data_IF_574825608040
#
_entry.id   IF_574825608040
#
_cell.length_a   1.000
_cell.length_b   1.000
_cell.length_c   1.000
_cell.angle_alpha   90.00
_cell.angle_beta   90.00
_cell.angle_gamma   90.00
#
_symmetry.space_group_name_H-M   'P 1'
#
loop_
_entity.id
_entity.type
_entity.pdbx_description
1 polymer ?
#
# COMPACT_ATOMS: atom_id res chain seq x y z
N UNK A 1 -9.73 -2.43 -16.35
CA UNK A 1 -10.75 -1.21 -16.57
C UNK A 1 -9.81 -0.42 -15.63
N UNK A 2 -10.03 -1.13 -14.19
CA UNK A 2 -8.84 -0.68 -13.55
C UNK A 2 -7.13 -0.20 -13.49
N UNK A 3 -6.69 -0.88 -14.10
CA UNK A 3 -4.87 -0.77 -14.56
C UNK A 3 -5.50 0.71 -15.48
N UNK A 4 -6.31 0.35 -17.08
CA UNK A 4 -6.84 1.33 -18.11
C UNK A 4 -6.89 2.65 -17.54
N UNK A 5 -7.70 2.50 -16.10
CA UNK A 5 -7.94 4.18 -15.43
C UNK A 5 -6.63 4.61 -15.10
N UNK A 6 -6.35 4.56 -14.71
CA UNK A 6 -4.39 4.84 -14.08
C UNK A 6 -3.35 5.32 -15.07
N UNK A 7 -3.67 5.01 -16.58
CA UNK A 7 -2.91 5.17 -17.26
C UNK A 7 -4.01 6.81 -18.17
N UNK A 8 -4.82 6.88 -17.67
CA UNK A 8 -5.47 8.06 -18.07
C UNK A 8 -5.11 9.65 -17.51
N UNK A 9 -5.14 10.41 -18.11
CA UNK A 9 -5.55 11.72 -17.95
C UNK A 9 -6.26 12.14 -16.84
N UNK A 10 -5.76 12.90 -15.67
CA UNK A 10 -6.67 13.37 -14.41
C UNK A 10 -8.57 13.67 -14.94
N UNK A 11 -8.51 14.56 -15.72
CA UNK A 11 -9.74 15.07 -16.30
C UNK A 11 -10.01 14.03 -17.18
N UNK A 12 -9.75 12.63 -18.02
CA UNK A 12 -10.88 12.05 -18.49
C UNK A 12 -10.74 10.60 -17.13
N UNK A 13 -9.82 10.59 -15.87
CA UNK A 13 -10.30 9.63 -14.88
C UNK A 13 -12.16 10.49 -14.73
N UNK A 14 -12.07 11.69 -14.09
CA UNK A 14 -13.30 11.73 -13.29
C UNK A 14 -14.77 11.79 -14.48
N UNK A 15 -13.90 12.17 -15.72
CA UNK A 15 -15.30 11.54 -16.86
C UNK A 15 -15.88 10.52 -16.77
N UNK A 16 -15.30 9.58 -17.17
CA UNK A 16 -15.43 8.03 -16.64
C UNK A 16 -16.32 7.24 -15.53
N UNK A 17 -15.62 7.90 -14.33
CA UNK A 17 -16.22 7.39 -13.27
C UNK A 17 -17.24 8.49 -12.73
N UNK A 18 -18.51 9.39 -13.79
CA UNK A 18 -19.13 9.67 -13.69
C UNK A 18 -20.14 9.17 -14.70
N UNK A 19 -19.35 8.24 -15.62
CA UNK A 19 -20.46 7.90 -16.66
C UNK A 19 -20.63 6.12 -16.65
N UNK A 20 -19.78 5.84 -15.91
CA UNK A 20 -19.70 4.44 -15.40
C UNK A 20 -20.52 3.95 -14.65
N UNK A 21 -21.40 4.62 -14.32
CA UNK A 21 -22.58 4.32 -13.09
C UNK A 21 -21.90 3.97 -12.08
N UNK A 22 -22.77 3.88 -10.54
CA UNK A 22 -22.22 4.08 -9.28
C UNK A 22 -21.64 2.75 -9.18
N UNK A 23 -22.10 1.46 -9.89
CA UNK A 23 -21.47 -0.39 -9.21
C UNK A 23 -20.23 -0.36 -9.57
N UNK A 24 -19.91 0.44 -10.91
CA UNK A 24 -18.60 0.19 -11.86
C UNK A 24 -17.99 1.16 -11.37
N UNK A 25 -18.08 2.58 -10.68
CA UNK A 25 -17.26 3.13 -10.48
C UNK A 25 -16.89 2.93 -8.66
N UNK A 26 -17.80 2.23 -7.95
CA UNK A 26 -17.52 1.42 -6.67
C UNK A 26 -16.53 1.08 -7.04
N UNK A 27 -16.21 -0.26 -7.56
CA UNK A 27 -15.88 -1.46 -8.19
C UNK A 27 -14.32 -0.76 -8.55
N UNK A 28 -14.19 0.01 -9.52
CA UNK A 28 -12.84 0.85 -9.88
C UNK A 28 -12.09 1.34 -8.81
N UNK A 29 -12.85 2.09 -7.84
CA UNK A 29 -12.48 3.00 -6.91
C UNK A 29 -12.14 2.44 -5.82
N UNK A 30 -12.90 0.95 -5.16
CA UNK A 30 -12.19 0.03 -4.35
C UNK A 30 -11.38 -1.04 -4.84
N UNK A 31 -10.48 -0.78 -6.21
CA UNK A 31 -9.33 -1.75 -6.27
C UNK A 31 -8.21 -0.84 -6.73
N UNK A 32 -8.42 0.64 -7.30
CA UNK A 32 -7.30 1.67 -7.43
C UNK A 32 -6.42 1.49 -6.04
N UNK A 33 -5.15 2.04 -6.46
CA UNK A 33 -4.14 2.14 -5.27
C UNK A 33 -4.82 3.47 -4.43
N UNK A 34 -4.70 3.88 -3.49
CA UNK A 34 -4.93 4.65 -2.59
C UNK A 34 -4.83 5.83 -2.37
N UNK A 35 -3.70 6.35 -2.90
CA UNK A 35 -2.46 7.07 -3.31
C UNK A 35 -3.01 7.83 -4.54
N UNK A 36 -2.86 7.23 -5.62
CA UNK A 36 -3.43 7.62 -6.65
C UNK A 36 -4.96 8.18 -6.36
N UNK A 37 -5.68 7.33 -5.60
CA UNK A 37 -7.33 7.75 -5.24
C UNK A 37 -7.42 9.30 -4.48
N UNK A 38 -6.44 9.44 -3.91
CA UNK A 38 -5.62 10.34 -2.88
C UNK A 38 -5.71 12.32 -3.76
N UNK A 39 -5.22 11.37 -4.94
CA UNK A 39 -4.47 12.00 -5.69
C UNK A 39 -5.35 12.65 -6.55
N UNK A 40 -6.54 11.81 -7.47
CA UNK A 40 -7.82 12.44 -8.45
C UNK A 40 -8.37 12.72 -7.12
N UNK A 41 -9.22 12.60 -6.01
CA UNK A 41 -9.86 13.31 -4.95
C UNK A 41 -9.66 14.45 -4.89
N UNK A 42 -8.12 15.02 -4.77
CA UNK A 42 -7.53 16.41 -4.23
C UNK A 42 -8.35 17.71 -5.54
N UNK A 43 -8.20 17.17 -7.14
CA UNK A 43 -9.08 17.83 -8.16
C UNK A 43 -10.74 17.74 -7.75
N UNK A 44 -11.16 17.25 -7.92
CA UNK A 44 -12.37 16.77 -8.24
C UNK A 44 -13.20 17.18 -7.45
N UNK A 45 -14.50 17.52 -7.81
CA UNK A 45 -15.21 18.00 -7.82
C UNK A 45 -15.95 17.34 -5.99
N UNK A 46 -16.15 18.39 -5.17
CA UNK A 46 -16.24 18.18 -3.77
C UNK A 46 -17.94 16.66 -3.54
N UNK A 47 -19.11 17.37 -4.19
CA UNK A 47 -20.22 16.39 -4.25
C UNK A 47 -19.83 15.05 -5.44
N UNK A 48 -18.87 14.82 -6.11
CA UNK A 48 -18.67 13.35 -6.67
C UNK A 48 -17.94 12.55 -6.13
N UNK A 49 -16.99 13.26 -5.44
CA UNK A 49 -16.38 12.95 -3.90
C UNK A 49 -16.67 12.40 -3.00
N UNK A 50 -17.16 12.85 -2.45
CA UNK A 50 -17.98 12.89 -1.11
C UNK A 50 -18.81 11.39 -1.50
N UNK A 51 -19.46 11.46 -2.73
CA UNK A 51 -20.36 10.62 -3.26
C UNK A 51 -19.33 8.72 -3.82
N UNK A 52 -18.27 9.11 -4.08
CA UNK A 52 -17.68 8.19 -4.13
C UNK A 52 -17.13 7.75 -3.19
N UNK A 53 -16.85 8.57 -2.12
CA UNK A 53 -15.99 8.00 -0.75
C UNK A 53 -17.08 7.18 0.51
N UNK A 54 -18.17 7.69 0.23
CA UNK A 54 -19.57 6.95 0.86
C UNK A 54 -19.50 5.48 0.17
N UNK A 55 -19.65 5.39 -0.92
CA UNK A 55 -20.02 4.25 -1.99
C UNK A 55 -18.66 3.05 -1.67
N UNK A 56 -17.09 4.02 -0.93
CA UNK A 56 -15.94 2.56 -1.36
C UNK A 56 -16.31 1.70 -0.14
N UNK A 57 -15.80 0.81 0.16
CA UNK A 57 -15.08 -0.21 1.28
C UNK A 57 -14.78 0.81 2.17
N UNK A 58 -15.65 0.60 3.72
CA UNK A 58 -15.03 1.27 4.82
C UNK A 58 -13.64 1.53 5.14
N UNK A 59 -12.85 0.44 4.82
CA UNK A 59 -11.49 0.24 5.58
C UNK A 59 -10.87 1.03 4.13
N UNK A 60 -10.77 1.09 3.05
CA UNK A 60 -10.53 1.84 1.67
C UNK A 60 -10.75 3.41 1.88
N UNK A 61 -11.94 3.71 2.36
CA UNK A 61 -12.13 4.99 1.96
C UNK A 61 -11.58 5.93 3.33
N UNK A 62 -11.33 5.07 4.20
CA UNK A 62 -10.42 5.76 5.69
C UNK A 62 -9.05 5.81 5.19
N UNK A 63 -8.62 4.72 4.38
CA UNK A 63 -6.95 4.55 3.76
C UNK A 63 -7.22 5.92 3.20
N UNK A 64 -7.79 6.10 1.92
CA UNK A 64 -7.96 7.18 1.33
C UNK A 64 -8.11 8.54 1.53
N UNK A 65 -8.73 9.17 2.92
CA UNK A 65 -8.97 10.29 3.63
C UNK A 65 -8.09 10.62 4.36
N UNK A 66 -7.53 9.36 5.07
CA UNK A 66 -6.21 9.50 5.83
C UNK A 66 -4.65 10.04 4.79
N UNK A 67 -4.87 9.53 3.62
CA UNK A 67 -3.58 10.01 2.74
C UNK A 67 -3.70 11.32 2.39
N UNK A 68 -5.15 11.77 2.16
CA UNK A 68 -5.39 13.63 1.40
C UNK A 68 -4.74 14.32 2.42
N UNK A 69 -4.91 13.82 3.84
CA UNK A 69 -4.51 14.75 5.06
C UNK A 69 -2.89 14.79 4.73
N UNK A 70 -2.32 14.04 4.44
CA UNK A 70 -0.89 14.75 3.96
C UNK A 70 -0.37 15.42 2.66
N UNK A 71 0.01 16.67 2.74
CA UNK A 71 0.34 17.76 1.47
C UNK A 71 0.78 16.32 0.59
N UNK A 72 0.49 16.99 -0.93
CA UNK A 72 0.88 15.87 -1.93
C UNK A 72 2.10 15.37 -2.68
N UNK A 73 2.78 16.02 -2.15
CA UNK A 73 4.54 16.03 -2.51
C UNK A 73 5.82 15.44 -0.92
N UNK A 74 4.77 14.56 0.28
CA UNK A 74 5.40 14.32 1.27
C UNK A 74 4.52 12.66 1.39
N UNK A 75 5.98 12.17 1.58
CA UNK A 75 5.90 10.78 1.07
C UNK A 75 5.29 9.73 1.95
N UNK A 76 4.31 10.40 2.98
CA UNK A 76 2.81 10.06 3.78
C UNK A 76 1.73 9.84 2.83
N UNK A 77 1.58 11.01 1.41
CA UNK A 77 0.75 10.84 0.30
C UNK A 77 1.30 9.83 -0.50
N UNK A 78 2.62 9.26 -1.05
CA UNK A 78 2.89 8.46 -1.82
C UNK A 78 2.72 7.11 -1.35
N UNK A 79 2.38 6.91 0.17
CA UNK A 79 1.86 5.83 0.93
C UNK A 79 1.02 4.94 0.33
N UNK A 80 1.40 3.65 0.49
CA UNK A 80 0.35 2.70 -0.02
C UNK A 80 0.06 1.82 1.18
N UNK A 81 -0.82 1.46 1.50
CA UNK A 81 -1.58 0.67 3.06
C UNK A 81 -1.21 -0.82 2.55
N UNK A 82 -1.10 -1.39 0.86
CA UNK A 82 -0.75 -3.01 0.36
C UNK A 82 0.98 -3.10 1.17
N UNK A 83 0.90 -3.58 1.79
CA UNK A 83 2.21 -3.72 2.37
C UNK A 83 2.11 -5.29 3.03
N UNK A 84 2.82 -6.39 3.00
CA UNK A 84 2.59 -7.52 4.45
C UNK A 84 3.92 -7.14 5.06
N UNK A 85 3.59 -7.06 6.55
CA UNK A 85 4.59 -7.28 7.50
C UNK A 85 4.48 -8.61 8.31
N UNK A 86 5.70 -8.76 9.21
CA UNK A 86 5.95 -10.12 9.90
C UNK A 86 6.81 -9.99 10.81
N UNK A 87 6.43 -10.86 12.42
CA UNK A 87 7.30 -10.30 13.42
C UNK A 87 8.88 -10.81 13.40
N UNK A 88 9.56 -10.31 14.35
CA UNK A 88 11.47 -10.57 13.73
C UNK A 88 11.35 -12.06 14.67
N UNK A 89 10.30 -12.29 14.91
CA UNK A 89 11.03 -14.00 15.73
C UNK A 89 10.04 -15.77 14.40
N UNK A 90 9.29 -14.88 13.33
CA UNK A 90 9.47 -15.82 12.18
C UNK A 90 10.51 -16.34 11.88
N UNK A 91 9.99 -17.56 11.42
CA UNK A 91 10.97 -18.78 10.20
C UNK A 91 11.17 -18.08 8.97
N UNK A 92 11.88 -18.60 8.15
CA UNK A 92 11.09 -18.51 6.64
C UNK A 92 10.01 -18.96 6.39
N UNK A 93 9.87 -20.18 6.57
CA UNK A 93 8.66 -21.14 6.61
C UNK A 93 7.32 -20.03 6.90
N UNK A 94 7.23 -19.80 8.11
CA UNK A 94 6.44 -18.86 8.42
C UNK A 94 5.96 -17.84 7.99
N UNK A 95 6.88 -17.22 7.56
CA UNK A 95 6.99 -15.93 6.45
C UNK A 95 6.54 -15.94 5.12
N UNK A 96 6.81 -17.20 4.49
CA UNK A 96 6.49 -17.99 3.31
C UNK A 96 5.04 -18.16 3.51
N UNK A 97 4.43 -18.72 4.32
CA UNK A 97 3.01 -19.22 4.40
C UNK A 97 2.24 -17.67 4.94
N UNK A 98 2.63 -16.72 5.82
CA UNK A 98 1.95 -15.56 5.90
C UNK A 98 1.98 -15.25 4.49
N UNK A 99 3.00 -15.19 3.72
CA UNK A 99 2.65 -14.14 2.06
C UNK A 99 1.82 -15.29 1.54
N UNK A 100 1.60 -16.32 1.27
CA UNK A 100 0.80 -16.90 0.27
C UNK A 100 -0.67 -16.90 0.66
N UNK A 101 -0.82 -16.19 2.27
CA UNK A 101 -2.08 -16.34 3.00
C UNK A 101 -2.63 -14.32 2.27
N UNK A 102 -1.73 -14.18 1.71
CA UNK A 102 -1.86 -12.08 0.92
C UNK A 102 -1.57 -12.60 0.02
N UNK A 103 -2.18 -13.66 -0.92
CA UNK A 103 -1.75 -13.79 -2.37
C UNK A 103 -2.21 -12.82 -3.22
N UNK A 104 -3.31 -11.71 -3.06
CA UNK A 104 -3.64 -10.70 -3.94
C UNK A 104 -2.40 -9.72 -3.48
N UNK A 105 -2.35 -9.33 -2.61
CA UNK A 105 -1.05 -8.51 -2.35
C UNK A 105 -0.09 -9.00 -2.33
N UNK A 106 0.54 -10.33 -2.49
CA UNK A 106 1.84 -10.46 -2.75
C UNK A 106 2.27 -10.56 -4.11
N UNK A 107 1.04 -10.77 -5.40
CA UNK A 107 1.80 -10.37 -6.57
C UNK A 107 2.22 -8.80 -6.82
N UNK A 108 2.28 -7.73 -5.85
CA UNK A 108 2.98 -6.42 -6.36
C UNK A 108 3.69 -6.17 -5.73
N UNK A 109 4.19 -7.21 -4.53
CA UNK A 109 5.12 -6.80 -3.30
C UNK A 109 6.26 -7.10 -3.51
N UNK A 110 7.53 -6.42 -3.29
CA UNK A 110 8.65 -7.21 -3.50
C UNK A 110 9.60 -7.28 -2.12
N UNK A 111 8.61 -6.84 -0.96
CA UNK A 111 9.57 -6.81 0.35
C UNK A 111 8.79 -7.24 1.61
N UNK A 112 8.84 -7.88 2.50
CA UNK A 112 7.92 -7.80 3.56
C UNK A 112 9.17 -7.32 4.53
N UNK A 113 8.08 -6.55 5.69
CA UNK A 113 8.67 -5.65 6.78
C UNK A 113 8.45 -6.62 8.22
N UNK A 114 9.91 -6.46 8.62
CA UNK A 114 9.99 -7.04 10.09
C UNK A 114 9.42 -6.33 11.00
N UNK A 115 8.76 -6.66 11.65
CA UNK A 115 8.56 -5.60 13.00
C UNK A 115 8.71 -6.53 14.57
N UNK A 116 9.34 -5.49 15.38
CA UNK A 116 9.30 -6.00 16.95
C UNK A 116 7.93 -5.99 17.66
N UNK A 117 8.03 -6.53 19.11
CA UNK A 117 7.19 -6.50 19.41
C UNK A 117 6.05 -5.51 19.85
N UNK A 118 7.12 -4.11 19.64
CA UNK A 118 6.42 -2.73 20.10
C UNK A 118 6.24 -2.17 18.17
N UNK A 119 5.90 -2.21 17.51
CA UNK A 119 5.56 -2.61 16.15
C UNK A 119 6.53 -1.59 15.51
N UNK A 120 7.69 -1.48 15.75
CA UNK A 120 8.71 -0.83 15.25
C UNK A 120 9.72 -1.60 14.06
N UNK A 121 9.04 -1.25 13.10
CA UNK A 121 10.19 -1.85 11.97
C UNK A 121 11.63 -2.18 12.32
N UNK A 122 11.76 -3.50 12.35
CA UNK A 122 13.68 -3.67 12.53
C UNK A 122 14.08 -4.34 11.34
N UNK A 123 13.75 -4.65 10.07
CA UNK A 123 14.19 -4.73 9.02
C UNK A 123 13.50 -5.18 7.50
N UNK A 124 13.54 -5.59 6.81
CA UNK A 124 12.63 -5.55 5.27
C UNK A 124 13.68 -7.38 4.64
N UNK A 125 12.72 -7.75 4.08
CA UNK A 125 13.02 -9.04 3.61
C UNK A 125 12.49 -9.19 2.43
N UNK A 126 13.48 -9.59 1.16
CA UNK A 126 13.32 -9.82 -0.22
C UNK A 126 12.80 -11.16 -0.54
N UNK A 127 11.80 -11.33 -1.57
CA UNK A 127 12.00 -12.69 -2.16
C UNK A 127 13.11 -13.63 -2.19
N UNK A 128 14.22 -13.14 -2.51
CA UNK A 128 15.64 -13.71 -2.85
C UNK A 128 15.79 -14.12 -1.18
N UNK A 129 15.61 -13.57 -0.49
CA UNK A 129 15.75 -14.08 1.02
C UNK A 129 14.97 -15.06 1.53
N UNK A 130 14.07 -15.13 1.05
CA UNK A 130 12.51 -16.38 1.22
C UNK A 130 13.28 -17.61 0.48
N UNK A 131 13.61 -17.27 -0.87
CA UNK A 131 13.70 -18.49 -1.54
C UNK A 131 15.15 -19.08 -1.37
N UNK A 132 15.90 -18.45 -1.15
CA UNK A 132 17.65 -18.97 -0.52
C UNK A 132 17.68 -19.23 0.76
N UNK A 133 16.79 -18.85 1.67
CA UNK A 133 16.71 -19.21 3.43
C UNK A 133 16.73 -20.45 3.54
N UNK A 134 17.12 -21.14 4.67
CA UNK A 134 16.93 -21.91 5.03
C UNK A 134 15.20 -22.66 5.99
N UNK A 135 13.98 -23.38 6.17
CA UNK A 135 13.03 -22.98 6.35
C UNK A 135 12.68 -22.43 7.73
N UNK A 136 14.11 -23.34 8.53
CA UNK A 136 13.90 -23.50 10.02
C UNK A 136 14.54 -22.19 10.76
N UNK A 137 15.14 -21.76 9.35
CA UNK A 137 16.08 -19.96 10.11
C UNK A 137 15.34 -18.83 10.67
N UNK A 138 15.50 -18.77 11.76
CA UNK A 138 14.83 -17.73 12.43
C UNK A 138 15.68 -16.24 12.21
N UNK A 139 16.13 -16.55 11.39
CA UNK A 139 17.29 -14.86 10.94
C UNK A 139 17.25 -15.38 9.40
N UNK A 140 15.80 -14.80 9.05
CA UNK A 140 15.67 -14.13 7.72
C UNK A 140 16.67 -13.09 7.54
N UNK A 141 17.91 -12.84 6.32
CA UNK A 141 18.74 -12.40 6.86
C UNK A 141 18.57 -10.81 6.89
N UNK A 142 18.48 -10.33 7.78
CA UNK A 142 17.59 -8.88 7.91
C UNK A 142 18.68 -8.32 7.47
N UNK A 143 18.25 -7.13 6.64
CA UNK A 143 18.96 -6.19 6.16
C UNK A 143 18.28 -5.39 7.22
N UNK A 144 19.17 -5.10 8.13
CA UNK A 144 18.82 -4.25 10.00
C UNK A 144 19.16 -2.98 9.22
N UNK A 145 17.95 -2.33 9.56
CA UNK A 145 17.61 -0.91 9.33
C UNK A 145 18.53 -0.34 10.53
N UNK A 146 19.77 0.60 10.73
CA UNK A 146 20.43 0.96 11.69
C UNK A 146 19.80 1.33 12.81
N UNK A 147 18.67 2.05 12.85
CA UNK A 147 18.24 2.42 14.18
C UNK A 147 16.32 1.65 13.30
N UNK A 148 15.76 1.56 14.77
CA UNK A 148 14.43 0.72 14.79
C UNK A 148 13.23 2.23 14.12
N UNK A 149 12.58 2.36 13.41
CA UNK A 149 11.45 3.34 12.88
C UNK A 149 9.74 2.53 13.22
N UNK A 150 9.17 3.79 14.12
CA UNK A 150 7.76 3.19 13.89
C UNK A 150 7.60 2.79 12.74
N UNK A 151 6.79 1.31 12.36
CA UNK A 151 6.27 1.44 10.80
C UNK A 151 5.57 2.55 9.91
N UNK A 152 4.88 3.10 11.35
CA UNK A 152 4.47 4.37 10.42
C UNK A 152 5.35 5.24 9.81
N UNK A 153 6.53 5.62 10.20
CA UNK A 153 7.88 6.03 9.55
C UNK A 153 8.17 5.58 8.96
N UNK A 154 8.07 4.96 8.64
CA UNK A 154 8.45 4.08 6.99
C UNK A 154 7.93 5.11 5.84
N UNK A 155 6.85 5.67 6.09
CA UNK A 155 6.40 6.77 5.57
C UNK A 155 7.11 7.33 4.65
N UNK A 156 8.61 7.89 4.94
CA UNK A 156 9.42 8.33 4.72
C UNK A 156 10.38 8.26 3.94
N UNK A 157 11.13 7.10 3.00
CA UNK A 157 12.10 7.59 2.17
C UNK A 157 12.31 6.72 1.05
N UNK A 158 11.35 7.89 -0.69
CA UNK A 158 12.41 7.77 -1.34
C UNK A 158 12.39 9.22 -2.33
N UNK A 159 13.02 9.90 -1.64
CA UNK A 159 13.75 10.94 -2.74
C UNK A 159 15.00 11.42 -2.42
N UNK A 160 15.93 10.48 -3.00
CA UNK A 160 17.07 10.56 -3.16
C UNK A 160 18.00 9.28 -3.56
N UNK A 161 17.99 9.14 -5.11
CA UNK A 161 19.25 9.05 -5.80
C UNK A 161 18.92 9.88 -7.28
N UNK A 162 19.66 10.60 -7.99
CA UNK A 162 19.15 11.32 -8.81
C UNK A 162 18.74 11.17 -10.11
#
# INVERSE_FOLDING_TARGET
MTEMMGELEREYQEIVLEKVGKDKATFVTNKMDNDDLANLFDEMDDELKDQLLSNMEAEESKAVQLLMNYPAETAGRIMTNRYVWIPQHYTVQDAVVKLKSFAEIAESINYLYVINDQKQLVGVLSYRDLILGEPDEKKCRILCLQESLPLELFKIRKKSQS
#
